data_IF_841170059592
#
_entry.id   IF_841170059592
#
_cell.length_a   1.000
_cell.length_b   1.000
_cell.length_c   1.000
_cell.angle_alpha   90.00
_cell.angle_beta   90.00
_cell.angle_gamma   90.00
#
_symmetry.space_group_name_H-M   'P 1'
#
loop_
_entity.id
_entity.type
_entity.pdbx_description
1 polymer ?
#
# COMPACT_ATOMS: atom_id res chain seq x y z
N UNK A 1 43.70 -41.41 -26.87
CA UNK A 1 43.08 -40.19 -27.33
C UNK A 1 42.17 -40.32 -28.56
N UNK A 2 41.01 -39.53 -27.73
CA UNK A 2 39.37 -38.92 -28.52
C UNK A 2 38.73 -39.95 -28.17
N UNK A 3 37.63 -39.12 -26.68
CA UNK A 3 36.25 -39.08 -26.76
C UNK A 3 35.16 -38.61 -27.90
N UNK A 4 34.33 -39.40 -27.92
CA UNK A 4 33.12 -38.34 -27.93
C UNK A 4 32.00 -39.21 -26.96
N UNK A 5 31.67 -38.03 -26.26
CA UNK A 5 29.97 -37.69 -26.30
C UNK A 5 28.83 -38.03 -26.40
N UNK A 6 27.69 -38.38 -25.78
CA UNK A 6 27.14 -36.86 -24.86
C UNK A 6 25.35 -38.11 -24.47
N UNK A 7 25.04 -36.91 -23.68
CA UNK A 7 23.61 -37.54 -23.22
C UNK A 7 23.32 -39.20 -22.65
N UNK A 8 22.59 -38.78 -21.52
CA UNK A 8 20.91 -38.04 -21.02
C UNK A 8 20.63 -38.43 -20.04
N UNK A 9 20.42 -37.94 -18.56
CA UNK A 9 19.84 -37.66 -17.90
C UNK A 9 19.56 -36.95 -16.86
N UNK A 10 19.84 -35.36 -17.45
CA UNK A 10 19.56 -34.22 -16.59
C UNK A 10 18.09 -34.36 -16.14
N UNK A 11 17.54 -35.20 -14.88
CA UNK A 11 16.45 -34.88 -14.54
C UNK A 11 16.31 -33.41 -14.12
N UNK A 12 15.57 -32.62 -14.75
CA UNK A 12 15.41 -31.47 -14.33
C UNK A 12 14.19 -31.36 -13.54
N UNK A 13 14.18 -31.66 -12.14
CA UNK A 13 12.86 -31.44 -10.68
C UNK A 13 12.83 -29.44 -11.39
N UNK A 14 12.10 -29.08 -12.22
CA UNK A 14 11.52 -27.90 -11.86
C UNK A 14 10.75 -28.24 -10.43
N UNK A 15 11.10 -28.24 -9.18
CA UNK A 15 10.22 -27.67 -8.45
C UNK A 15 10.39 -26.41 -8.17
N UNK A 16 8.91 -26.00 -9.30
CA UNK A 16 8.27 -24.88 -8.97
C UNK A 16 8.11 -24.42 -7.48
N UNK A 17 8.61 -23.40 -6.74
CA UNK A 17 8.64 -22.91 -5.78
C UNK A 17 7.37 -22.39 -5.98
N UNK A 18 5.77 -22.97 -5.27
CA UNK A 18 5.06 -22.48 -5.24
C UNK A 18 5.34 -21.11 -4.23
N UNK A 19 5.53 -19.94 -4.93
CA UNK A 19 5.94 -18.63 -4.30
C UNK A 19 4.42 -18.26 -2.90
N UNK A 20 4.52 -18.61 -1.91
CA UNK A 20 3.46 -18.61 -0.85
C UNK A 20 3.53 -17.26 -0.22
N UNK A 21 2.75 -16.32 -0.51
CA UNK A 21 2.34 -15.24 -0.52
C UNK A 21 2.13 -14.09 -1.92
N UNK A 22 1.10 -14.71 -2.70
CA UNK A 22 -0.39 -14.17 -2.91
C UNK A 22 -1.34 -13.48 -2.00
N UNK A 23 -0.75 -13.64 -0.68
CA UNK A 23 -1.76 -13.08 0.30
C UNK A 23 -2.39 -11.86 -0.47
N UNK A 24 -3.90 -12.13 -0.08
CA UNK A 24 -5.37 -11.05 -0.07
C UNK A 24 -4.71 -9.57 0.63
N UNK A 25 -4.40 -8.78 -0.55
CA UNK A 25 -3.76 -8.32 0.08
C UNK A 25 -4.65 -6.73 0.46
N UNK A 26 -4.99 -6.08 0.92
CA UNK A 26 -5.82 -4.99 1.63
C UNK A 26 -5.84 -3.61 0.08
N UNK A 27 -4.79 -3.82 -0.39
CA UNK A 27 -4.60 -2.60 -1.96
C UNK A 27 -5.34 -3.38 -3.05
N UNK A 28 -5.81 -4.60 -2.99
CA UNK A 28 -6.14 -5.31 -3.95
C UNK A 28 -7.65 -5.07 -3.49
N UNK A 29 -8.16 -4.92 -2.50
CA UNK A 29 -9.66 -4.63 -2.14
C UNK A 29 -9.95 -2.63 -1.98
N UNK A 30 -9.06 -1.74 -2.41
CA UNK A 30 -8.51 -0.58 -1.92
C UNK A 30 -8.70 0.55 -3.39
N UNK A 31 -9.91 0.78 -3.50
CA UNK A 31 -9.80 2.29 -4.61
C UNK A 31 -9.27 3.58 -4.18
N UNK A 32 -7.71 3.75 -4.46
CA UNK A 32 -7.48 4.98 -4.63
C UNK A 32 -7.55 6.15 -5.34
N UNK A 33 -8.23 7.50 -5.30
CA UNK A 33 -8.90 8.22 -6.36
C UNK A 33 -8.31 9.68 -5.90
N UNK A 34 -8.44 10.38 -6.99
CA UNK A 34 -8.32 11.81 -6.60
C UNK A 34 -9.05 12.58 -7.48
N UNK A 35 -10.52 12.88 -6.70
CA UNK A 35 -11.79 13.35 -7.19
C UNK A 35 -11.36 15.07 -7.52
N UNK A 36 -10.63 15.44 -6.98
CA UNK A 36 -10.23 17.20 -7.18
C UNK A 36 -9.34 17.43 -7.28
N UNK A 37 -8.54 18.56 -8.37
CA UNK A 37 -7.89 19.19 -7.93
C UNK A 37 -7.67 20.67 -8.02
N UNK A 38 -7.64 21.80 -7.00
CA UNK A 38 -7.40 22.92 -7.47
C UNK A 38 -6.10 23.61 -6.98
N UNK A 39 -6.12 24.49 -8.15
CA UNK A 39 -5.08 25.03 -8.19
C UNK A 39 -4.99 26.54 -7.51
N UNK A 40 -4.31 26.98 -6.24
CA UNK A 40 -4.88 27.87 -5.18
C UNK A 40 -3.50 28.83 -5.14
N UNK A 41 -3.79 30.06 -4.70
CA UNK A 41 -2.28 31.15 -4.98
C UNK A 41 -1.99 31.27 -3.55
N UNK A 42 -1.00 31.61 -2.88
CA UNK A 42 -0.78 31.95 -1.70
C UNK A 42 -0.53 33.32 -1.19
N UNK A 43 -2.04 33.97 -0.62
CA UNK A 43 -1.77 35.54 -0.41
C UNK A 43 -0.97 36.34 0.50
N UNK A 44 -0.03 34.99 1.52
CA UNK A 44 0.91 35.77 2.47
C UNK A 44 2.18 35.69 1.45
N UNK A 45 2.60 35.46 0.95
CA UNK A 45 3.74 34.95 0.08
C UNK A 45 4.17 35.93 -0.59
N UNK A 46 4.89 37.12 -1.00
CA UNK A 46 5.00 37.94 -2.24
C UNK A 46 5.58 37.30 -3.23
N UNK A 47 5.72 36.43 -3.94
CA UNK A 47 5.82 35.86 -5.11
C UNK A 47 4.53 35.09 -6.08
N UNK A 48 4.72 35.18 -7.46
CA UNK A 48 3.73 34.13 -7.74
C UNK A 48 3.78 32.95 -7.68
N UNK A 49 3.71 32.36 -6.16
CA UNK A 49 3.63 30.81 -5.84
C UNK A 49 2.25 29.98 -5.95
N UNK A 50 1.89 29.28 -6.57
CA UNK A 50 0.36 28.25 -7.09
C UNK A 50 1.17 27.11 -6.33
N UNK A 51 0.12 26.71 -5.75
CA UNK A 51 -0.09 25.24 -5.53
C UNK A 51 -1.31 24.62 -5.89
N UNK A 52 -1.30 23.26 -5.75
CA UNK A 52 -2.35 22.62 -6.12
C UNK A 52 -2.81 21.56 -4.93
N UNK A 53 -4.04 21.85 -4.47
CA UNK A 53 -4.00 21.06 -3.68
C UNK A 53 -5.59 19.93 -4.31
N UNK A 54 -4.83 18.71 -3.51
CA UNK A 54 -5.56 17.47 -4.03
C UNK A 54 -6.42 16.94 -2.79
N UNK A 55 -7.69 16.46 -3.57
CA UNK A 55 -8.31 15.27 -2.37
C UNK A 55 -7.75 14.33 -3.15
N UNK A 56 -7.66 13.23 -1.66
CA UNK A 56 -7.45 11.82 -2.11
C UNK A 56 -8.57 11.26 -1.68
N UNK A 57 -9.06 10.72 -1.95
CA UNK A 57 -10.33 9.26 -1.63
C UNK A 57 -9.70 8.26 -1.59
N UNK A 58 -9.92 7.71 -0.70
CA UNK A 58 -9.91 5.80 -0.25
C UNK A 58 -11.31 5.27 0.04
N UNK A 59 -11.37 4.43 -1.01
CA UNK A 59 -12.92 3.71 -0.81
C UNK A 59 -12.07 2.27 -0.62
N UNK A 60 -13.25 0.88 -0.21
CA UNK A 60 -12.83 -0.33 0.05
C UNK A 60 -13.91 -0.81 -0.68
N UNK A 61 -13.39 -1.58 -2.14
CA UNK A 61 -14.17 -1.89 -2.99
C UNK A 61 -15.20 -3.42 -2.46
N UNK A 62 -14.88 -4.13 -1.37
CA UNK A 62 -15.20 -5.17 -1.53
C UNK A 62 -15.84 -5.82 -0.07
N UNK A 63 -17.03 -5.45 -0.20
CA UNK A 63 -18.16 -6.33 1.08
C UNK A 63 -17.59 -6.87 1.83
N UNK A 64 -16.74 -7.88 1.81
CA UNK A 64 -15.92 -8.59 3.07
C UNK A 64 -15.22 -7.86 3.70
N UNK A 65 -14.42 -6.48 3.71
CA UNK A 65 -13.82 -5.84 3.89
C UNK A 65 -14.49 -4.70 4.91
N UNK A 66 -15.58 -4.82 4.66
CA UNK A 66 -16.65 -3.06 4.97
C UNK A 66 -16.74 -3.42 6.42
N UNK A 67 -15.95 -4.09 7.28
CA UNK A 67 -15.26 -3.62 8.39
C UNK A 67 -14.59 -1.94 9.27
N UNK A 68 -13.89 -2.23 7.83
CA UNK A 68 -13.07 -0.63 7.23
C UNK A 68 -14.28 0.25 7.69
N UNK A 69 -13.41 1.13 8.09
CA UNK A 69 -14.21 2.89 7.95
C UNK A 69 -14.60 2.89 6.46
N UNK A 70 -15.89 3.05 6.09
CA UNK A 70 -16.19 3.29 4.64
C UNK A 70 -15.66 4.56 3.89
N UNK A 71 -14.96 5.65 4.60
CA UNK A 71 -14.31 6.54 4.66
C UNK A 71 -13.34 7.17 5.04
N UNK A 72 -11.89 7.35 4.13
CA UNK A 72 -11.24 8.37 4.72
C UNK A 72 -10.83 9.23 3.29
N UNK A 73 -11.47 10.04 3.78
CA UNK A 73 -10.62 11.74 2.97
C UNK A 73 -9.59 12.38 3.65
N UNK A 74 -8.42 12.36 2.63
CA UNK A 74 -7.51 13.08 3.29
C UNK A 74 -7.04 14.10 2.31
N UNK A 75 -7.21 15.38 2.43
CA UNK A 75 -6.45 16.80 1.52
C UNK A 75 -5.00 16.63 1.83
N UNK A 76 -4.33 16.83 0.83
CA UNK A 76 -2.86 17.79 0.66
C UNK A 76 -2.53 18.66 -0.45
N UNK A 77 -2.01 19.50 0.70
CA UNK A 77 -1.18 20.61 -0.83
C UNK A 77 0.11 20.17 -1.06
N UNK A 78 0.60 20.54 -2.49
CA UNK A 78 1.31 19.93 -3.51
C UNK A 78 1.52 21.00 -4.40
N UNK A 79 3.04 21.71 -4.09
CA UNK A 79 3.64 22.37 -4.95
C UNK A 79 4.42 22.09 -6.54
N UNK A 80 4.57 21.09 -6.49
CA UNK A 80 5.13 20.44 -7.65
C UNK A 80 4.23 18.96 -7.80
N UNK A 81 4.63 18.37 -9.31
CA UNK A 81 4.12 16.79 -9.53
C UNK A 81 5.07 15.69 -9.12
N UNK A 82 6.33 15.69 -8.49
CA UNK A 82 7.38 14.87 -8.06
C UNK A 82 6.63 14.90 -6.43
N UNK A 83 5.89 15.94 -5.93
CA UNK A 83 5.75 15.96 -4.33
C UNK A 83 4.73 15.00 -4.29
N UNK A 84 3.61 14.70 -4.98
CA UNK A 84 2.45 14.20 -5.11
C UNK A 84 2.98 12.55 -5.22
N UNK A 85 3.50 11.83 -5.89
CA UNK A 85 3.90 10.09 -5.43
C UNK A 85 4.45 10.40 -4.82
N UNK A 86 5.52 11.29 -3.81
CA UNK A 86 6.77 11.45 -2.57
C UNK A 86 5.06 10.91 -1.60
N UNK A 87 4.28 12.43 -1.16
CA UNK A 87 3.45 12.45 -0.14
C UNK A 87 2.23 11.15 -0.57
N UNK A 88 1.87 10.99 -1.48
CA UNK A 88 1.23 9.43 -1.16
C UNK A 88 1.47 8.49 -1.23
N UNK A 89 3.19 8.34 -1.08
CA UNK A 89 3.89 7.14 -0.87
C UNK A 89 4.25 7.35 0.81
N UNK A 90 4.31 8.61 1.28
CA UNK A 90 4.20 8.49 2.67
C UNK A 90 2.61 8.48 3.39
N UNK A 91 1.78 8.68 2.78
CA UNK A 91 0.27 8.38 3.20
C UNK A 91 0.49 6.86 3.77
N UNK A 92 0.71 6.05 2.57
CA UNK A 92 0.14 4.60 2.52
C UNK A 92 1.16 4.17 3.39
N UNK A 93 2.72 4.54 3.51
CA UNK A 93 3.42 4.21 4.25
C UNK A 93 3.10 4.50 5.89
N UNK A 94 2.79 5.20 6.04
CA UNK A 94 2.41 6.04 7.29
C UNK A 94 0.65 5.08 8.01
N UNK A 95 0.00 4.43 7.46
CA UNK A 95 -1.07 3.95 7.33
C UNK A 95 -0.49 2.37 7.68
N UNK A 96 0.05 2.24 6.81
CA UNK A 96 0.59 0.74 6.99
C UNK A 96 1.33 0.41 8.21
N UNK A 97 2.44 1.58 9.06
CA UNK A 97 2.91 1.96 10.28
C UNK A 97 1.51 1.30 11.00
N UNK A 98 0.50 2.58 11.09
CA UNK A 98 -0.37 2.49 12.47
C UNK A 98 -1.49 1.15 12.07
N UNK A 99 -1.49 0.61 11.00
CA UNK A 99 -1.88 -0.55 10.79
C UNK A 99 -1.10 -1.59 11.38
N UNK A 100 -0.08 -1.77 11.22
CA UNK A 100 1.00 -2.99 11.98
C UNK A 100 1.41 -2.61 13.72
N UNK A 101 0.71 -1.17 14.14
CA UNK A 101 0.86 -1.50 15.50
C UNK A 101 -0.27 -1.42 15.86
N UNK A 102 -1.58 -1.31 15.66
CA UNK A 102 -2.93 -1.82 15.65
C UNK A 102 -2.92 -3.21 15.77
N UNK A 103 -2.58 -4.22 14.76
CA UNK A 103 -2.42 -5.60 14.64
C UNK A 103 -1.71 -6.06 16.18
N UNK A 104 0.27 -5.71 16.17
CA UNK A 104 0.58 -5.72 16.96
C UNK A 104 0.25 -6.00 18.29
N UNK A 105 -0.79 -4.92 18.34
CA UNK A 105 -1.88 -4.72 19.92
C UNK A 105 -3.00 -6.12 19.84
N UNK A 106 -3.48 -5.90 19.15
CA UNK A 106 -4.30 -7.03 19.15
C UNK A 106 -4.16 -8.19 19.52
N UNK A 107 -2.92 -9.06 18.79
CA UNK A 107 -2.20 -9.91 18.45
C UNK A 107 -2.11 -9.88 20.22
N UNK A 108 -1.46 -9.14 20.78
CA UNK A 108 -1.43 -9.22 22.40
C UNK A 108 -2.44 -9.38 22.74
N UNK A 109 -3.48 -8.53 22.67
CA UNK A 109 -4.68 -9.24 23.51
C UNK A 109 -5.33 -10.31 23.34
N UNK A 110 -5.46 -10.75 22.13
CA UNK A 110 -5.92 -12.07 21.48
C UNK A 110 -4.74 -12.99 22.34
N UNK A 111 -3.66 -13.10 22.44
CA UNK A 111 -3.05 -14.00 23.33
C UNK A 111 -3.25 -14.17 24.96
N UNK A 112 -3.85 -12.82 25.46
CA UNK A 112 -4.20 -12.90 26.75
C UNK A 112 -5.68 -13.54 26.66
N UNK A 113 -6.58 -12.98 26.34
CA UNK A 113 -7.48 -13.98 26.49
C UNK A 113 -7.32 -15.51 26.26
N UNK A 114 -6.47 -15.73 25.29
CA UNK A 114 -6.30 -17.14 25.56
C UNK A 114 -6.17 -17.59 26.61
N UNK A 115 -5.02 -17.26 27.15
CA UNK A 115 -4.45 -17.52 28.76
C UNK A 115 -4.96 -17.54 30.01
N UNK A 116 -6.54 -17.54 29.73
CA UNK A 116 -7.83 -17.46 30.48
C UNK A 116 -7.80 -19.28 30.42
N UNK A 117 -7.71 -19.53 32.02
CA UNK A 117 -8.28 -20.79 31.74
C UNK A 117 -9.69 -21.17 32.09
#
# INVERSE_FOLDING_TARGET
MASPDTNEDATSNANESEDPDKDDCLLDHMEISIPEAEKRTNPSLNIREFYTVYLIETKVTDEDWSLIPKQNKLSIRITKEEDLRASLRNYVGLQIRMNRKCLSTWTNIKACIESIP
#
